data_IF_714231003578
#
_entry.id   IF_714231003578
#
_cell.length_a   1.000
_cell.length_b   1.000
_cell.length_c   1.000
_cell.angle_alpha   90.00
_cell.angle_beta   90.00
_cell.angle_gamma   90.00
#
_symmetry.space_group_name_H-M   'P 1'
#
loop_
_entity.id
_entity.type
_entity.pdbx_description
1 polymer ?
#
# COMPACT_ATOMS: atom_id res chain seq x y z
N UNK A 1 17.63 12.13 20.51
CA UNK A 1 17.43 10.85 21.01
C UNK A 1 17.23 9.62 20.54
N UNK A 2 17.34 8.40 20.65
CA UNK A 2 16.43 7.22 19.92
C UNK A 2 15.05 7.59 19.84
N UNK A 3 14.38 7.14 18.88
CA UNK A 3 12.82 7.59 18.47
C UNK A 3 12.14 6.42 19.61
N UNK A 4 11.32 7.54 19.70
CA UNK A 4 10.24 7.09 21.06
C UNK A 4 9.89 5.74 20.60
N UNK A 5 9.84 4.86 21.60
CA UNK A 5 10.01 3.00 21.31
C UNK A 5 8.22 3.12 21.10
N UNK A 6 7.25 3.95 21.62
CA UNK A 6 5.81 3.41 21.58
C UNK A 6 5.60 4.01 20.26
N UNK A 7 6.11 4.37 19.65
CA UNK A 7 5.67 5.12 18.51
C UNK A 7 5.98 3.95 17.40
N UNK A 8 7.27 3.61 17.53
CA UNK A 8 8.22 2.20 17.01
C UNK A 8 7.28 0.70 17.00
N UNK A 9 6.86 0.48 18.58
CA UNK A 9 6.02 -0.60 18.69
C UNK A 9 4.27 0.05 18.09
N UNK A 10 4.08 1.05 18.04
CA UNK A 10 2.38 1.69 17.22
C UNK A 10 3.05 0.83 15.50
N UNK A 11 4.27 1.03 15.14
CA UNK A 11 3.99 1.23 13.56
C UNK A 11 4.43 -0.53 13.20
N UNK A 12 5.15 -1.19 14.29
CA UNK A 12 5.58 -2.54 14.39
C UNK A 12 4.24 -3.26 14.47
N UNK A 13 3.08 -3.03 14.86
CA UNK A 13 1.34 -3.40 15.47
C UNK A 13 0.87 -2.79 13.71
N UNK A 14 1.12 -2.34 13.36
CA UNK A 14 0.50 -1.89 11.88
C UNK A 14 0.70 -2.72 10.58
N UNK A 15 2.35 -2.68 11.06
CA UNK A 15 3.00 -3.11 9.90
C UNK A 15 4.13 -4.77 10.03
N UNK A 16 4.22 -5.72 10.25
CA UNK A 16 4.45 -6.84 10.80
C UNK A 16 5.49 -7.10 9.81
N UNK A 17 6.56 -7.82 9.94
CA UNK A 17 7.42 -8.19 9.24
C UNK A 17 8.14 -7.11 8.80
N UNK A 18 8.02 -5.89 9.10
CA UNK A 18 8.95 -4.80 8.71
C UNK A 18 9.53 -3.61 9.50
N UNK A 19 9.88 -4.57 11.23
CA UNK A 19 10.53 -4.52 11.84
C UNK A 19 11.57 -3.55 11.96
N UNK A 20 13.23 -3.95 11.52
CA UNK A 20 13.95 -3.80 10.52
C UNK A 20 13.84 -2.41 9.90
N UNK A 21 13.23 -2.61 8.93
CA UNK A 21 12.88 -1.18 8.11
C UNK A 21 12.64 -0.12 8.64
N UNK A 22 11.36 -0.18 9.60
CA UNK A 22 10.79 0.79 10.31
C UNK A 22 11.78 1.64 11.23
N UNK A 23 12.74 0.51 12.06
CA UNK A 23 13.36 1.24 12.73
C UNK A 23 14.62 1.52 12.30
N UNK A 24 15.03 1.05 10.83
CA UNK A 24 16.22 1.81 10.47
C UNK A 24 15.68 3.52 9.72
N UNK A 25 14.24 3.58 9.21
CA UNK A 25 13.89 4.90 8.73
C UNK A 25 13.21 5.30 10.03
N UNK A 26 13.28 4.79 11.53
CA UNK A 26 12.97 5.97 12.42
C UNK A 26 13.97 6.70 12.79
N UNK A 27 15.40 5.85 12.77
CA UNK A 27 16.50 6.34 13.09
C UNK A 27 17.37 7.70 12.40
N UNK A 28 16.67 7.55 11.19
CA UNK A 28 17.23 7.90 9.86
C UNK A 28 16.25 9.58 9.54
N UNK A 29 14.97 9.46 9.87
CA UNK A 29 14.19 10.45 10.07
C UNK A 29 14.10 11.17 10.82
N UNK A 30 14.91 10.68 12.51
CA UNK A 30 15.14 11.57 13.64
C UNK A 30 15.39 12.98 13.27
N UNK A 31 15.13 13.84 13.80
CA UNK A 31 15.36 15.17 13.95
C UNK A 31 16.62 15.95 14.60
N UNK A 32 16.87 14.80 15.68
CA UNK A 32 18.09 15.08 16.32
C UNK A 32 19.56 14.86 15.88
N UNK A 33 19.71 13.29 14.90
CA UNK A 33 20.29 12.89 13.82
C UNK A 33 20.90 13.35 12.71
N UNK A 34 22.03 13.46 12.77
CA UNK A 34 22.66 13.56 11.50
C UNK A 34 22.43 12.68 10.60
N UNK A 35 21.85 13.06 9.22
CA UNK A 35 21.30 11.81 8.40
C UNK A 35 22.40 11.54 6.82
N UNK A 36 22.42 10.94 6.35
CA UNK A 36 23.21 11.08 5.00
C UNK A 36 22.23 12.17 4.15
N UNK A 37 22.67 12.64 3.18
CA UNK A 37 22.12 13.73 1.86
C UNK A 37 21.14 12.96 1.51
N UNK A 38 21.21 11.59 1.16
CA UNK A 38 20.29 10.77 -0.03
C UNK A 38 20.19 9.77 0.80
N UNK A 39 18.71 8.57 0.53
CA UNK A 39 18.17 7.54 0.75
C UNK A 39 18.02 6.98 0.03
N UNK A 40 17.96 5.57 -0.28
CA UNK A 40 17.36 4.98 -1.30
C UNK A 40 16.62 3.92 -0.71
N UNK A 41 15.31 3.53 -1.02
CA UNK A 41 14.27 2.82 -0.20
C UNK A 41 13.69 1.70 -1.81
N UNK A 42 14.47 0.43 -2.10
CA UNK A 42 14.03 -0.28 -2.86
C UNK A 42 13.56 -1.34 -2.66
N UNK A 43 12.84 -2.23 -3.49
CA UNK A 43 12.09 -3.46 -3.23
C UNK A 43 11.23 -3.59 -4.36
N UNK A 44 10.26 -4.77 -4.26
CA UNK A 44 9.09 -5.21 -5.20
C UNK A 44 7.84 -4.39 -5.14
N UNK A 45 7.65 -4.12 -6.00
CA UNK A 45 5.41 -3.83 -5.65
C UNK A 45 5.43 -4.53 -4.53
N UNK A 46 4.45 -3.83 -4.23
CA UNK A 46 3.27 -4.27 -3.32
C UNK A 46 4.31 -4.73 -1.89
N UNK A 47 5.48 -4.52 -1.30
CA UNK A 47 6.21 -4.58 0.22
C UNK A 47 5.99 -3.78 0.85
N UNK A 48 4.82 -2.38 0.26
CA UNK A 48 4.13 -1.78 1.93
C UNK A 48 5.67 -0.33 2.17
N UNK A 49 6.23 -0.02 1.07
CA UNK A 49 7.36 1.05 0.80
C UNK A 49 7.18 2.62 1.00
N UNK A 50 6.27 2.88 0.23
CA UNK A 50 5.27 3.70 0.00
C UNK A 50 4.69 4.89 1.60
N UNK A 51 3.98 3.47 1.55
CA UNK A 51 2.91 3.19 3.11
C UNK A 51 4.17 4.00 4.30
N UNK A 52 4.77 2.60 4.27
CA UNK A 52 6.15 2.68 5.92
C UNK A 52 6.46 4.20 5.78
N UNK A 53 7.45 4.01 4.63
CA UNK A 53 8.08 5.65 4.66
C UNK A 53 6.80 6.81 5.52
N UNK A 54 5.97 7.06 4.69
CA UNK A 54 4.84 7.78 5.31
C UNK A 54 4.26 7.66 6.75
N UNK A 55 3.76 6.57 6.90
CA UNK A 55 3.53 6.11 8.48
C UNK A 55 4.76 6.56 9.50
N UNK A 56 6.09 6.34 8.91
CA UNK A 56 7.15 6.33 9.77
C UNK A 56 7.49 8.37 9.73
N UNK A 57 7.62 8.68 8.86
CA UNK A 57 7.80 10.47 8.61
C UNK A 57 6.89 10.94 9.59
N UNK A 58 5.29 10.74 9.20
CA UNK A 58 4.31 11.28 10.28
C UNK A 58 4.59 11.03 11.31
N UNK A 59 4.79 9.78 12.16
CA UNK A 59 5.21 9.13 13.64
C UNK A 59 6.48 10.19 13.81
N UNK A 60 7.39 10.42 13.10
CA UNK A 60 8.48 11.08 13.65
C UNK A 60 8.40 12.43 14.32
N UNK A 61 7.05 12.74 13.43
CA UNK A 61 7.12 14.16 12.66
C UNK A 61 7.94 15.41 12.18
N UNK A 62 9.01 14.83 11.30
CA UNK A 62 9.70 15.53 10.96
C UNK A 62 9.11 16.22 9.88
N UNK A 63 9.22 17.74 9.32
CA UNK A 63 9.43 18.14 8.34
C UNK A 63 9.55 17.48 7.27
N UNK A 64 8.47 17.06 6.35
CA UNK A 64 8.80 15.98 5.04
C UNK A 64 7.97 17.42 3.84
N UNK A 65 8.49 16.90 2.81
CA UNK A 65 7.54 16.59 1.64
C UNK A 65 7.44 15.49 0.23
N UNK A 66 6.09 14.91 0.10
CA UNK A 66 6.10 13.57 -0.71
C UNK A 66 5.23 13.93 -2.04
N UNK A 67 5.91 13.27 -2.66
CA UNK A 67 5.40 13.73 -4.12
C UNK A 67 6.27 12.17 -4.87
N UNK A 68 4.85 11.94 -5.46
CA UNK A 68 4.52 10.97 -6.28
C UNK A 68 4.97 11.28 -7.45
N UNK A 69 6.03 10.60 -8.09
CA UNK A 69 6.73 10.93 -9.17
C UNK A 69 5.70 10.46 -10.82
N UNK A 70 4.84 9.31 -10.18
CA UNK A 70 3.90 9.01 -11.57
C UNK A 70 2.99 9.30 -11.60
N UNK A 71 2.80 10.73 -10.50
CA UNK A 71 1.77 11.64 -11.46
C UNK A 71 2.20 12.78 -11.98
N UNK A 72 3.52 12.96 -12.45
CA UNK A 72 4.23 14.00 -13.17
C UNK A 72 4.66 13.76 -14.15
N UNK A 73 3.80 13.85 -15.30
CA UNK A 73 3.71 13.80 -16.41
C UNK A 73 5.32 13.86 -16.98
N UNK A 74 5.71 15.34 -16.80
CA UNK A 74 7.43 15.59 -17.06
C UNK A 74 8.08 16.03 -15.67
N UNK A 75 9.45 16.03 -16.51
CA UNK A 75 10.47 16.42 -15.10
C UNK A 75 10.21 17.95 -15.27
N UNK A 76 9.68 18.67 -15.65
CA UNK A 76 9.26 20.33 -14.93
C UNK A 76 8.25 20.13 -14.39
N UNK A 77 7.17 19.42 -14.42
CA UNK A 77 5.98 19.09 -13.52
C UNK A 77 6.56 18.60 -12.35
N UNK A 78 7.37 17.52 -12.18
CA UNK A 78 8.13 17.11 -10.88
C UNK A 78 8.69 17.84 -10.01
N UNK A 79 9.75 18.79 -10.78
CA UNK A 79 10.38 20.19 -10.06
C UNK A 79 9.59 20.86 -9.55
N UNK A 80 8.41 21.47 -10.43
CA UNK A 80 7.68 22.53 -10.15
C UNK A 80 6.52 22.12 -8.55
N UNK A 81 6.03 20.92 -9.21
CA UNK A 81 5.62 20.49 -7.55
C UNK A 81 6.68 20.30 -6.41
N UNK A 82 7.44 19.93 -6.85
CA UNK A 82 8.53 19.58 -5.52
C UNK A 82 8.69 20.82 -4.51
N UNK A 83 8.97 21.97 -5.06
CA UNK A 83 8.96 23.18 -4.50
C UNK A 83 7.77 24.35 -4.61
N UNK A 84 6.97 23.62 -4.98
CA UNK A 84 5.41 23.55 -3.91
C UNK A 84 4.97 22.92 -2.57
N UNK A 85 5.50 21.67 -3.35
CA UNK A 85 5.51 20.54 -1.85
C UNK A 85 6.14 20.95 -0.51
N UNK A 86 7.39 21.58 -1.23
CA UNK A 86 8.65 21.83 0.34
C UNK A 86 7.64 23.27 1.10
N UNK A 87 7.91 24.11 -0.17
CA UNK A 87 6.97 25.72 0.48
C UNK A 87 5.58 25.08 1.43
N UNK A 88 4.95 24.55 1.11
CA UNK A 88 3.69 23.99 1.54
C UNK A 88 4.08 23.17 3.28
N UNK A 89 5.18 22.52 2.97
CA UNK A 89 5.68 21.63 3.94
C UNK A 89 6.62 22.73 5.38
N UNK A 90 6.99 23.31 4.61
CA UNK A 90 7.92 24.75 5.89
C UNK A 90 6.81 25.37 6.25
N UNK A 91 5.36 25.76 5.39
CA UNK A 91 4.67 26.78 5.85
C UNK A 91 3.48 26.17 6.99
N UNK A 92 3.60 24.85 7.01
CA UNK A 92 3.20 24.18 8.47
C UNK A 92 3.60 24.02 9.20
N UNK A 93 5.23 23.80 9.46
CA UNK A 93 5.87 23.74 10.08
C UNK A 93 6.01 25.31 11.08
N UNK A 94 6.61 26.00 10.09
CA UNK A 94 6.82 27.27 10.22
C UNK A 94 6.23 28.17 10.64
N UNK A 95 5.78 29.22 11.51
CA UNK A 95 4.63 30.04 11.52
C UNK A 95 5.20 31.59 10.98
N UNK A 96 6.35 32.09 10.65
CA UNK A 96 6.62 32.93 9.97
C UNK A 96 6.42 32.92 9.03
N UNK A 97 5.27 33.68 8.36
CA UNK A 97 4.88 33.94 7.58
C UNK A 97 5.79 34.62 6.15
N UNK A 98 6.38 34.00 5.22
CA UNK A 98 7.06 34.64 4.41
C UNK A 98 7.04 33.86 3.00
N UNK A 99 6.27 34.50 1.91
CA UNK A 99 6.41 34.50 0.55
C UNK A 99 6.08 32.96 -0.13
N UNK A 100 4.68 32.91 -0.79
CA UNK A 100 4.74 31.58 -1.75
C UNK A 100 5.63 31.76 -2.86
N UNK A 101 6.69 30.62 -2.97
CA UNK A 101 7.63 30.25 -3.23
C UNK A 101 6.91 29.38 -4.54
N UNK A 102 6.11 29.86 -5.62
CA UNK A 102 5.65 29.59 -6.68
C UNK A 102 6.44 30.11 -7.63
N UNK A 103 7.52 29.39 -7.82
CA UNK A 103 8.81 29.83 -9.23
C UNK A 103 8.83 29.08 -9.92
N UNK A 104 8.92 29.22 -11.23
CA UNK A 104 9.20 29.21 -12.54
C UNK A 104 10.54 27.52 -12.23
N UNK A 105 10.54 26.37 -12.39
CA UNK A 105 11.63 25.77 -11.86
C UNK A 105 12.16 24.39 -13.23
N UNK A 106 12.76 25.03 -14.46
CA UNK A 106 13.05 24.37 -15.58
C UNK A 106 14.03 23.19 -15.14
N UNK A 107 15.19 23.28 -14.38
CA UNK A 107 16.13 22.49 -14.19
C UNK A 107 16.60 22.55 -12.67
N UNK A 108 17.17 21.13 -12.48
CA UNK A 108 17.83 20.72 -10.95
C UNK A 108 18.34 21.20 -10.83
N UNK A 109 19.26 22.57 -11.37
CA UNK A 109 20.22 23.49 -10.77
C UNK A 109 19.17 24.67 -10.36
N UNK A 110 18.06 24.85 -11.12
CA UNK A 110 17.38 25.84 -10.31
C UNK A 110 16.32 25.19 -8.96
N UNK A 111 16.30 23.71 -9.17
CA UNK A 111 15.44 23.44 -7.86
C UNK A 111 16.44 23.94 -6.52
N UNK A 112 17.88 23.49 -6.48
CA UNK A 112 18.69 23.57 -5.51
C UNK A 112 18.80 25.04 -5.06
N UNK A 113 18.92 25.94 -6.01
CA UNK A 113 18.64 27.11 -5.99
C UNK A 113 17.28 27.52 -5.26
N UNK A 114 16.09 26.90 -5.47
CA UNK A 114 15.03 27.52 -4.53
C UNK A 114 14.81 27.01 -3.44
N UNK A 115 15.82 25.68 -3.40
CA UNK A 115 15.50 24.96 -2.23
C UNK A 115 16.12 25.65 -0.90
N UNK A 116 17.85 26.21 -1.98
CA UNK A 116 18.41 26.79 -0.97
C UNK A 116 18.21 27.95 -0.43
N UNK A 117 16.74 28.49 -1.19
CA UNK A 117 16.31 30.01 -0.60
C UNK A 117 15.26 29.52 0.20
N UNK A 118 14.50 28.92 0.04
CA UNK A 118 13.26 28.54 0.98
C UNK A 118 13.70 27.76 2.15
N UNK A 119 15.16 27.31 2.33
CA UNK A 119 16.08 26.78 3.36
C UNK A 119 16.31 27.56 4.55
N UNK A 120 16.85 28.84 3.78
CA UNK A 120 17.81 30.07 4.61
C UNK A 120 17.24 30.59 5.65
N UNK A 121 18.38 30.18 6.73
CA UNK A 121 17.56 30.48 7.87
C UNK A 121 16.79 29.48 8.60
N UNK A 122 16.27 28.56 8.04
CA UNK A 122 16.36 27.27 8.65
C UNK A 122 17.09 25.98 9.16
N UNK A 123 17.16 25.96 10.33
CA UNK A 123 17.97 24.77 11.32
C UNK A 123 17.43 23.52 10.67
N UNK A 124 16.06 23.38 10.70
CA UNK A 124 15.22 22.56 11.05
C UNK A 124 15.70 21.36 9.63
N UNK A 125 15.69 20.07 10.07
CA UNK A 125 15.67 18.83 8.74
C UNK A 125 14.73 18.99 7.83
N UNK A 126 14.36 19.27 7.00
CA UNK A 126 13.37 18.99 5.92
C UNK A 126 13.86 17.45 4.62
N UNK A 127 12.78 16.53 4.82
CA UNK A 127 13.02 15.27 4.44
C UNK A 127 11.80 15.47 2.90
N UNK A 128 12.77 15.04 1.67
CA UNK A 128 12.13 15.09 0.60
C UNK A 128 12.05 13.59 0.07
N UNK A 129 10.62 13.44 -0.64
CA UNK A 129 10.53 11.86 -0.87
C UNK A 129 10.02 11.83 -2.09
N UNK A 130 11.05 11.24 -3.31
CA UNK A 130 10.70 11.23 -4.24
C UNK A 130 9.65 9.51 -4.71
N UNK A 131 8.66 9.36 -4.27
CA UNK A 131 7.60 7.92 -4.91
C UNK A 131 7.67 7.59 -6.17
N UNK A 132 8.38 6.73 -6.37
CA UNK A 132 7.99 5.65 -7.36
C UNK A 132 8.76 6.50 -8.87
N UNK A 133 9.78 7.15 -8.26
CA UNK A 133 10.70 7.75 -9.30
C UNK A 133 11.21 7.19 -10.71
N UNK A 134 11.57 5.59 -10.30
CA UNK A 134 11.61 4.58 -11.54
C UNK A 134 10.23 4.65 -12.48
N UNK A 135 9.58 4.91 -12.33
CA UNK A 135 8.36 4.99 -12.77
C UNK A 135 8.12 6.38 -13.90
N UNK A 136 9.01 7.03 -13.85
CA UNK A 136 8.47 8.41 -14.58
C UNK A 136 8.74 8.15 -16.23
N UNK A 137 7.93 8.30 -16.58
CA UNK A 137 7.63 8.19 -18.21
C UNK A 137 8.85 8.81 -18.80
N UNK A 138 8.68 10.37 -18.90
CA UNK A 138 9.91 10.94 -19.72
C UNK A 138 11.64 11.12 -18.49
N UNK A 139 11.83 10.04 -17.86
CA UNK A 139 13.07 10.23 -17.16
C UNK A 139 14.12 10.15 -17.40
N UNK A 140 15.10 10.94 -17.98
CA UNK A 140 16.38 11.03 -18.38
C UNK A 140 17.55 10.42 -17.23
N UNK A 141 18.21 9.58 -17.77
CA UNK A 141 19.17 8.86 -17.03
C UNK A 141 19.78 9.46 -16.36
N UNK A 142 20.18 10.85 -16.50
CA UNK A 142 20.82 11.70 -15.49
C UNK A 142 19.90 12.14 -14.09
N UNK A 143 18.74 11.90 -14.16
CA UNK A 143 17.53 12.41 -13.53
C UNK A 143 18.00 12.14 -11.96
N UNK A 144 17.65 10.79 -11.84
CA UNK A 144 18.34 9.96 -10.57
C UNK A 144 19.70 10.43 -9.77
N UNK A 145 20.49 10.52 -10.63
CA UNK A 145 22.24 11.01 -10.16
C UNK A 145 21.63 12.65 -9.16
N UNK A 146 20.91 13.44 -10.43
CA UNK A 146 21.00 14.57 -10.20
C UNK A 146 20.04 15.21 -9.10
N UNK A 147 19.01 14.45 -8.35
CA UNK A 147 18.27 14.36 -7.88
C UNK A 147 18.98 13.60 -6.19
N UNK A 148 19.67 12.94 -6.35
CA UNK A 148 20.53 12.28 -5.42
C UNK A 148 21.42 13.35 -4.67
N UNK A 149 21.70 13.95 -5.80
CA UNK A 149 23.06 14.96 -5.00
C UNK A 149 22.54 16.07 -4.75
N UNK A 150 21.19 16.52 -4.74
CA UNK A 150 20.37 18.05 -4.52
C UNK A 150 20.79 17.98 -2.74
N UNK A 151 21.34 16.51 -2.28
CA UNK A 151 21.61 16.93 -0.73
C UNK A 151 22.38 16.94 -0.31
N UNK A 152 23.60 17.42 -1.53
CA UNK A 152 25.14 17.60 -1.48
C UNK A 152 25.05 19.12 -0.70
N UNK A 153 23.85 19.85 -0.93
CA UNK A 153 23.64 21.20 -1.30
C UNK A 153 24.04 21.95 0.50
N UNK A 154 23.90 21.06 1.50
CA UNK A 154 24.35 21.58 2.96
C UNK A 154 24.62 20.22 3.38
N UNK A 155 25.31 19.57 3.07
CA UNK A 155 26.17 18.89 3.87
C UNK A 155 27.47 18.29 2.97
N UNK A 156 28.87 18.07 3.63
CA UNK A 156 30.18 17.84 2.42
C UNK A 156 30.39 16.39 2.50
N UNK A 157 29.92 15.87 3.08
CA UNK A 157 30.17 14.45 3.52
C UNK A 157 29.93 13.69 1.92
N UNK A 158 31.03 12.97 1.67
CA UNK A 158 30.90 12.40 0.64
C UNK A 158 30.93 10.71 0.97
N UNK A 159 30.15 10.14 1.67
CA UNK A 159 29.56 9.03 2.15
C UNK A 159 28.82 8.52 1.11
N UNK A 160 29.10 7.05 0.53
CA UNK A 160 28.13 6.39 -0.91
C UNK A 160 27.32 6.69 0.11
N UNK A 161 25.48 6.58 -0.64
CA UNK A 161 24.02 6.01 -0.72
C UNK A 161 23.97 5.28 0.00
N UNK A 162 23.19 5.65 1.45
CA UNK A 162 23.05 3.96 1.97
C UNK A 162 21.60 3.39 1.20
N UNK A 163 21.18 2.59 1.14
CA UNK A 163 19.90 2.10 1.02
C UNK A 163 19.34 1.09 1.66
N UNK A 164 17.88 1.16 1.92
CA UNK A 164 17.08 0.57 2.52
C UNK A 164 16.13 -0.88 1.93
N UNK A 165 16.46 -2.02 1.92
CA UNK A 165 16.04 -2.78 1.06
C UNK A 165 14.49 -3.54 1.37
N UNK A 166 13.79 -3.40 1.06
CA UNK A 166 12.43 -3.83 1.45
C UNK A 166 12.35 -5.77 0.43
N UNK A 167 12.37 -6.20 0.91
CA UNK A 167 12.44 -7.29 0.27
C UNK A 167 10.80 -8.33 0.29
N UNK A 168 10.23 -8.98 -0.75
CA UNK A 168 9.49 -9.57 -0.76
C UNK A 168 8.75 -10.39 0.44
N UNK A 169 7.40 -10.79 0.77
CA UNK A 169 7.14 -10.88 1.70
C UNK A 169 6.85 -12.83 1.11
N UNK A 170 7.65 -13.40 2.67
CA UNK A 170 7.51 -15.06 2.78
C UNK A 170 6.02 -15.70 2.90
N UNK A 171 6.22 -16.60 2.34
CA UNK A 171 4.38 -17.31 2.97
C UNK A 171 4.32 -17.03 4.48
N UNK A 172 5.22 -17.30 5.07
CA UNK A 172 4.61 -16.80 6.45
C UNK A 172 3.98 -15.49 6.98
N UNK A 173 5.53 -14.43 6.14
CA UNK A 173 4.98 -13.07 6.15
C UNK A 173 3.55 -12.40 6.07
N UNK A 174 3.66 -13.30 4.77
CA UNK A 174 2.35 -12.79 3.59
C UNK A 174 0.89 -13.59 4.84
N UNK A 175 0.62 -14.54 4.47
CA UNK A 175 -0.23 -14.77 6.10
C UNK A 175 -0.37 -14.18 7.16
N UNK A 176 0.77 -13.85 7.57
CA UNK A 176 0.30 -12.87 8.78
C UNK A 176 0.58 -11.57 8.56
N UNK A 177 0.60 -10.70 7.63
CA UNK A 177 -0.32 -9.39 7.08
C UNK A 177 -1.56 -9.76 7.22
N UNK A 178 -2.29 -10.88 6.19
CA UNK A 178 -3.18 -10.92 5.70
C UNK A 178 -4.38 -11.31 7.18
N UNK A 179 -3.36 -11.71 8.24
CA UNK A 179 -4.12 -12.50 9.36
C UNK A 179 -4.48 -11.54 10.46
N UNK A 180 -3.99 -10.08 10.27
CA UNK A 180 -4.26 -9.35 11.06
C UNK A 180 -5.66 -8.78 11.09
N UNK A 181 -6.65 -8.72 9.75
CA UNK A 181 -8.11 -8.48 9.31
C UNK A 181 -8.40 -9.96 8.43
N UNK A 182 -8.34 -10.68 9.50
CA UNK A 182 -9.24 -11.83 8.56
C UNK A 182 -10.40 -11.57 8.39
N UNK A 183 -11.01 -12.36 6.90
CA UNK A 183 -12.13 -12.23 6.61
C UNK A 183 -13.37 -13.10 7.27
N UNK A 184 -14.06 -12.70 7.91
CA UNK A 184 -15.42 -12.90 8.89
C UNK A 184 -16.04 -14.20 8.25
N UNK A 185 -16.23 -15.44 8.46
CA UNK A 185 -17.07 -16.70 8.24
C UNK A 185 -18.44 -15.93 8.60
N UNK A 186 -18.87 -15.45 9.30
CA UNK A 186 -20.31 -14.98 9.56
C UNK A 186 -20.37 -13.30 8.74
N UNK A 187 -20.56 -12.60 7.69
CA UNK A 187 -20.55 -11.36 7.79
C UNK A 187 -21.47 -10.58 7.98
N UNK A 188 -22.80 -11.29 8.46
CA UNK A 188 -24.07 -10.54 8.79
C UNK A 188 -24.46 -10.68 10.19
N UNK A 189 -23.55 -10.97 11.17
CA UNK A 189 -23.58 -11.20 12.30
C UNK A 189 -23.24 -12.59 12.49
N UNK A 190 -23.71 -13.34 13.95
CA UNK A 190 -23.73 -14.54 14.43
C UNK A 190 -25.26 -15.28 13.81
N UNK A 191 -25.68 -16.49 13.53
CA UNK A 191 -26.60 -17.29 13.36
C UNK A 191 -27.49 -16.90 14.79
N UNK A 192 -29.01 -16.03 14.57
CA UNK A 192 -29.88 -16.09 15.29
C UNK A 192 -30.41 -17.60 16.15
N UNK A 193 -29.98 -17.87 17.75
CA UNK A 193 -30.72 -19.23 17.70
C UNK A 193 -32.24 -19.45 17.32
N UNK A 194 -32.30 -20.99 17.23
CA UNK A 194 -34.28 -20.93 16.55
C UNK A 194 -34.90 -21.04 17.75
N UNK A 195 -36.11 -20.69 17.66
CA UNK A 195 -37.28 -20.31 18.38
C UNK A 195 -37.23 -21.49 19.25
N UNK A 196 -36.81 -21.62 20.39
CA UNK A 196 -36.77 -22.65 21.53
C UNK A 196 -35.50 -23.04 21.90
N UNK A 197 -34.33 -22.62 21.66
CA UNK A 197 -33.18 -23.21 21.95
C UNK A 197 -32.46 -22.33 22.97
N UNK A 198 -31.84 -23.01 23.71
CA UNK A 198 -31.17 -22.06 24.86
C UNK A 198 -29.82 -21.23 24.35
N UNK A 199 -29.96 -20.20 24.19
CA UNK A 199 -29.00 -19.33 23.96
C UNK A 199 -27.52 -19.99 23.58
N UNK A 200 -26.43 -20.42 22.78
CA UNK A 200 -25.31 -20.70 22.53
C UNK A 200 -24.03 -19.78 22.89
N UNK A 201 -23.47 -20.90 23.66
CA UNK A 201 -22.22 -19.81 24.44
C UNK A 201 -21.33 -19.33 23.43
N UNK A 202 -21.75 -19.38 22.14
CA UNK A 202 -20.75 -18.99 21.39
C UNK A 202 -21.03 -17.59 20.65
N UNK A 203 -19.97 -16.76 21.66
CA UNK A 203 -19.77 -15.65 21.51
C UNK A 203 -18.77 -14.76 19.98
N UNK A 204 -19.31 -13.53 20.14
CA UNK A 204 -18.41 -13.16 19.10
C UNK A 204 -17.17 -13.19 19.14
N UNK A 205 -15.94 -13.37 20.30
CA UNK A 205 -14.99 -13.70 20.70
C UNK A 205 -14.53 -14.66 19.84
N UNK A 206 -15.49 -16.25 19.71
CA UNK A 206 -15.24 -17.52 19.51
C UNK A 206 -15.44 -17.64 18.01
N UNK A 207 -16.29 -16.32 17.56
CA UNK A 207 -16.64 -16.52 15.87
C UNK A 207 -15.11 -15.61 15.41
N UNK A 208 -14.48 -15.22 15.71
CA UNK A 208 -13.62 -14.04 15.35
C UNK A 208 -12.27 -15.08 15.40
N UNK A 209 -12.07 -15.93 16.65
CA UNK A 209 -10.96 -16.81 16.98
C UNK A 209 -11.23 -17.88 15.95
N UNK A 210 -12.55 -18.67 15.39
CA UNK A 210 -12.71 -19.38 14.57
C UNK A 210 -12.20 -19.06 12.90
N UNK A 211 -12.89 -17.90 12.65
CA UNK A 211 -12.76 -17.31 11.37
C UNK A 211 -11.30 -17.07 10.92
N UNK A 212 -10.14 -17.15 11.84
CA UNK A 212 -8.91 -16.38 11.68
C UNK A 212 -7.94 -17.92 12.16
N UNK A 213 -8.89 -19.00 12.75
CA UNK A 213 -8.15 -20.14 12.19
C UNK A 213 -8.33 -20.96 10.98
N UNK A 214 -9.12 -20.72 10.57
CA UNK A 214 -9.95 -20.87 9.38
C UNK A 214 -9.22 -20.30 8.16
N UNK A 215 -9.12 -18.71 8.42
CA UNK A 215 -8.35 -17.69 7.50
C UNK A 215 -7.11 -18.19 7.30
N UNK A 216 -5.99 -18.35 8.59
CA UNK A 216 -4.44 -18.91 8.24
C UNK A 216 -4.67 -20.04 7.60
N UNK A 217 -5.27 -21.12 7.64
CA UNK A 217 -5.09 -22.35 6.75
C UNK A 217 -5.56 -22.39 5.09
N UNK A 218 -6.53 -21.55 5.53
CA UNK A 218 -7.11 -21.02 3.59
C UNK A 218 -6.22 -20.67 3.05
N UNK A 219 -5.71 -19.19 3.47
CA UNK A 219 -4.45 -18.39 2.59
C UNK A 219 -3.41 -19.37 2.63
N UNK A 220 -3.21 -20.35 3.84
CA UNK A 220 -1.63 -21.17 3.74
C UNK A 220 -2.05 -22.11 2.27
N UNK A 221 -3.53 -22.77 1.98
CA UNK A 221 -3.68 -23.22 0.85
C UNK A 221 -3.87 -23.00 -0.32
N UNK A 222 -4.25 -21.83 -0.15
CA UNK A 222 -4.31 -20.56 -1.31
C UNK A 222 -2.75 -20.56 -1.64
N UNK A 223 -1.82 -19.74 -1.06
CA UNK A 223 -0.68 -19.71 -1.08
C UNK A 223 -0.02 -21.36 -1.98
N UNK A 224 -0.53 -21.72 -1.39
CA UNK A 224 0.29 -23.61 -2.01
C UNK A 224 -0.54 -23.52 -3.84
N UNK A 225 -1.70 -23.55 -3.54
CA UNK A 225 -2.21 -23.97 -4.94
C UNK A 225 -2.02 -23.12 -5.97
N UNK A 226 -1.62 -21.60 -5.89
CA UNK A 226 -1.79 -20.03 -6.59
C UNK A 226 -1.14 -19.68 -6.93
N UNK A 227 0.18 -19.90 -6.15
CA UNK A 227 2.07 -18.83 -5.78
C UNK A 227 2.24 -19.11 -7.39
N UNK A 228 2.36 -19.62 -8.23
CA UNK A 228 2.78 -19.16 -9.34
C UNK A 228 2.71 -18.43 -10.08
N UNK A 229 1.29 -17.66 -10.38
CA UNK A 229 1.04 -16.46 -11.10
C UNK A 229 1.34 -15.16 -9.79
N UNK A 230 0.01 -15.45 -8.94
CA UNK A 230 -0.34 -14.51 -7.82
C UNK A 230 0.27 -13.86 -6.77
N UNK A 231 1.32 -15.02 -6.36
CA UNK A 231 1.52 -14.74 -5.29
C UNK A 231 3.18 -13.94 -4.69
N UNK A 232 3.69 -13.33 -5.27
CA UNK A 232 4.60 -12.65 -5.65
C UNK A 232 4.01 -11.12 -4.80
N UNK A 233 2.77 -10.55 -4.99
CA UNK A 233 2.59 -9.76 -4.39
C UNK A 233 1.57 -9.47 -3.15
N UNK A 234 1.69 -8.96 -2.22
CA UNK A 234 0.57 -9.39 -1.16
C UNK A 234 -1.01 -8.33 -1.49
N UNK A 235 -0.94 -7.36 -1.95
CA UNK A 235 -2.28 -6.93 -3.03
C UNK A 235 -3.01 -7.56 -3.47
N UNK A 236 -1.98 -8.52 -4.94
CA UNK A 236 -2.87 -9.48 -5.82
C UNK A 236 -3.43 -10.47 -4.76
N UNK A 237 -2.46 -10.95 -4.12
CA UNK A 237 -2.93 -12.16 -2.72
C UNK A 237 -4.03 -11.97 -2.04
N UNK A 238 -4.20 -11.02 -1.70
CA UNK A 238 -5.24 -10.31 -0.63
C UNK A 238 -6.47 -10.42 -1.30
N UNK A 239 -6.60 -10.16 -2.74
CA UNK A 239 -7.45 -9.67 -3.56
C UNK A 239 -8.36 -11.18 -4.35
N UNK A 240 -7.35 -11.84 -4.23
CA UNK A 240 -7.56 -13.51 -4.81
C UNK A 240 -8.01 -14.05 -3.49
N UNK A 241 -7.71 -14.21 -2.29
CA UNK A 241 -7.81 -14.78 -1.30
C UNK A 241 -9.48 -14.30 -0.74
N UNK A 242 -9.88 -12.74 -0.62
CA UNK A 242 -11.02 -12.91 -0.50
C UNK A 242 -12.15 -13.13 -1.97
N UNK A 243 -11.83 -13.06 -2.79
CA UNK A 243 -12.53 -13.87 -3.91
C UNK A 243 -13.02 -14.62 -3.60
N UNK A 244 -11.94 -16.19 -3.21
CA UNK A 244 -12.41 -17.03 -2.96
C UNK A 244 -12.61 -17.35 -1.74
N UNK A 245 -12.74 -16.47 -0.48
CA UNK A 245 -13.31 -16.68 0.29
C UNK A 245 -15.22 -17.23 0.79
N UNK A 246 -15.50 -16.62 -0.12
CA UNK A 246 -16.98 -16.64 0.12
C UNK A 246 -17.65 -18.11 -0.23
N UNK A 247 -17.09 -18.21 -1.37
CA UNK A 247 -17.63 -19.98 -1.99
C UNK A 247 -17.01 -21.17 -0.80
N UNK A 248 -15.52 -20.80 -0.64
CA UNK A 248 -14.82 -21.86 0.37
C UNK A 248 -15.78 -22.07 2.15
N UNK A 249 -16.24 -20.63 2.61
CA UNK A 249 -16.93 -20.37 3.96
C UNK A 249 -18.17 -20.80 3.67
N UNK A 250 -18.88 -21.00 2.36
CA UNK A 250 -20.23 -20.93 2.49
C UNK A 250 -20.85 -22.52 3.37
N UNK A 251 -20.18 -24.08 2.86
CA UNK A 251 -20.52 -25.00 3.84
C UNK A 251 -20.28 -25.06 5.06
N UNK A 252 -19.52 -24.30 5.91
CA UNK A 252 -19.52 -23.91 7.49
C UNK A 252 -20.51 -23.02 7.90
N UNK A 253 -21.17 -21.75 6.70
CA UNK A 253 -22.19 -21.09 7.08
C UNK A 253 -23.72 -21.71 7.00
N UNK A 254 -23.86 -22.39 6.40
CA UNK A 254 -24.50 -23.85 5.97
C UNK A 254 -24.91 -24.52 6.99
N UNK A 255 -23.98 -24.59 7.75
CA UNK A 255 -24.09 -25.86 8.84
C UNK A 255 -23.78 -26.83 8.39
N UNK A 256 -23.30 -27.11 7.05
CA UNK A 256 -22.91 -28.63 6.69
C UNK A 256 -21.01 -29.41 7.36
N UNK A 257 -20.39 -28.58 7.84
CA UNK A 257 -19.60 -28.47 8.24
C UNK A 257 -18.85 -27.75 9.17
N UNK A 258 -18.51 -28.00 10.42
CA UNK A 258 -17.88 -27.12 11.22
C UNK A 258 -16.09 -26.64 11.12
N UNK A 259 -16.21 -26.06 11.58
CA UNK A 259 -14.78 -24.66 11.15
C UNK A 259 -13.42 -25.81 11.94
N UNK A 260 -13.67 -26.81 12.65
CA UNK A 260 -12.62 -27.56 12.87
C UNK A 260 -11.96 -28.88 11.29
N UNK A 261 -13.20 -28.87 10.80
CA UNK A 261 -13.30 -29.82 9.53
C UNK A 261 -12.41 -29.39 8.19
N UNK A 262 -11.69 -28.60 8.71
CA UNK A 262 -10.74 -27.84 7.81
C UNK A 262 -10.55 -28.91 6.16
N UNK A 263 -9.68 -29.87 6.47
CA UNK A 263 -9.36 -31.20 5.76
C UNK A 263 -10.31 -31.70 4.73
N UNK A 264 -11.60 -31.83 5.48
CA UNK A 264 -12.84 -32.21 4.44
C UNK A 264 -13.65 -30.95 3.77
N UNK A 265 -13.21 -29.82 3.89
CA UNK A 265 -13.80 -28.72 3.54
C UNK A 265 -12.56 -28.13 2.40
N UNK A 266 -11.39 -28.94 2.66
CA UNK A 266 -10.48 -28.72 1.37
C UNK A 266 -10.69 -29.38 0.17
N UNK A 267 -11.05 -30.89 0.75
CA UNK A 267 -11.20 -32.13 -0.23
C UNK A 267 -12.57 -31.61 -1.15
N UNK A 268 -13.75 -31.20 -0.93
CA UNK A 268 -15.01 -30.78 -1.06
C UNK A 268 -14.58 -29.79 -1.97
N UNK A 269 -13.77 -28.31 -1.59
CA UNK A 269 -13.55 -27.37 -1.91
C UNK A 269 -12.38 -27.48 -3.22
N UNK A 270 -11.26 -28.52 -3.50
CA UNK A 270 -10.52 -28.82 -4.12
C UNK A 270 -10.89 -28.12 -5.56
N UNK A 271 -11.60 -28.12 -6.27
CA UNK A 271 -11.94 -27.62 -7.46
C UNK A 271 -11.70 -25.81 -7.71
N UNK A 272 -11.97 -25.59 -6.63
CA UNK A 272 -11.84 -23.91 -6.40
C UNK A 272 -10.37 -23.44 -6.78
N UNK A 273 -9.55 -24.19 -6.12
CA UNK A 273 -8.29 -23.90 -6.03
C UNK A 273 -7.50 -24.65 -7.74
N UNK A 274 -8.18 -25.39 -8.23
CA UNK A 274 -7.62 -25.82 -9.57
C UNK A 274 -7.67 -24.79 -10.84
N UNK A 275 -8.95 -23.91 -10.61
CA UNK A 275 -9.64 -23.27 -11.87
C UNK A 275 -8.53 -21.83 -12.01
N UNK A 276 -8.29 -22.74 -13.29
CA UNK A 276 -7.26 -21.57 -14.06
C UNK A 276 -7.77 -19.91 -14.86
N UNK A 277 -9.23 -19.60 -14.03
CA UNK A 277 -10.13 -18.70 -14.55
C UNK A 277 -9.56 -17.43 -13.78
N UNK A 278 -9.08 -18.16 -12.36
CA UNK A 278 -8.64 -16.76 -11.24
C UNK A 278 -7.20 -16.43 -11.13
N UNK A 279 -6.36 -17.16 -12.33
CA UNK A 279 -4.83 -16.74 -12.70
C UNK A 279 -4.64 -15.61 -14.10
N UNK A 280 -5.94 -16.04 -14.55
CA UNK A 280 -5.96 -15.34 -16.03
C UNK A 280 -6.62 -13.51 -15.87
N UNK A 281 -7.57 -13.34 -14.87
CA UNK A 281 -8.17 -11.85 -14.47
C UNK A 281 -7.39 -11.13 -14.34
N UNK A 282 -5.77 -11.71 -14.01
CA UNK A 282 -4.62 -10.84 -13.47
C UNK A 282 -4.11 -10.38 -14.78
N UNK A 283 -4.04 -11.10 -15.82
CA UNK A 283 -3.51 -10.63 -17.42
C UNK A 283 -4.36 -10.53 -18.38
N UNK A 284 -6.13 -10.98 -18.27
CA UNK A 284 -6.71 -10.31 -19.42
C UNK A 284 -8.33 -10.07 -18.97
N UNK A 285 -9.04 -9.10 -19.45
CA UNK A 285 -10.00 -8.60 -18.94
C UNK A 285 -11.04 -9.55 -19.68
N UNK A 286 -11.74 -10.58 -19.17
CA UNK A 286 -12.13 -11.58 -20.36
C UNK A 286 -13.44 -10.66 -21.20
N UNK A 287 -12.99 -10.40 -22.53
CA UNK A 287 -14.00 -9.91 -23.38
C UNK A 287 -14.95 -10.76 -23.76
N UNK A 288 -16.08 -11.29 -23.21
CA UNK A 288 -17.04 -12.55 -23.50
C UNK A 288 -17.43 -11.78 -24.94
N UNK A 289 -17.18 -12.64 -25.64
CA UNK A 289 -17.64 -12.80 -27.24
C UNK A 289 -18.30 -14.32 -27.18
N UNK A 290 -19.45 -13.58 -28.06
CA UNK A 290 -20.57 -14.84 -28.40
C UNK A 290 -22.14 -14.25 -29.08
N UNK A 291 -21.65 -13.81 -30.41
CA UNK A 291 -22.13 -14.21 -31.55
C UNK A 291 -23.87 -13.20 -32.07
N UNK A 292 -23.78 -12.09 -32.59
CA UNK A 292 -24.40 -11.73 -34.29
C UNK A 292 -25.96 -11.41 -33.70
N UNK A 293 -26.09 -9.98 -34.26
CA UNK A 293 -26.54 -9.32 -34.83
C UNK A 293 -28.23 -9.15 -34.65
N UNK A 294 -28.98 -8.20 -34.49
CA UNK A 294 -28.93 -7.46 -35.52
C UNK A 294 -30.12 -5.76 -34.85
N UNK A 295 -29.51 -4.32 -35.33
CA UNK A 295 -30.49 -3.21 -34.98
C UNK A 295 -30.83 -2.81 -33.85
N UNK A 296 -30.18 -1.83 -33.88
CA UNK A 296 -31.51 0.00 -33.51
C UNK A 296 -31.97 0.34 -32.39
N UNK A 297 -31.71 1.18 -31.32
CA UNK A 297 -32.35 2.44 -31.06
C UNK A 297 -32.71 2.21 -28.96
N UNK A 298 -32.11 3.10 -28.39
CA UNK A 298 -33.47 4.41 -27.83
C UNK A 298 -32.67 3.50 -25.92
N UNK A 299 -32.51 4.84 -25.28
CA UNK A 299 -31.47 4.66 -23.98
C UNK A 299 -33.42 5.59 -23.47
N UNK A 300 -33.94 4.70 -22.56
CA UNK A 300 -33.78 5.75 -21.24
C UNK A 300 -32.99 5.35 -19.72
N UNK A 301 -32.43 6.21 -19.56
CA UNK A 301 -32.33 6.57 -17.92
C UNK A 301 -33.03 5.30 -16.78
N UNK A 302 -32.39 4.75 -16.04
CA UNK A 302 -32.70 4.51 -14.55
C UNK A 302 -31.36 5.04 -13.73
N UNK A 303 -32.01 6.20 -12.93
CA UNK A 303 -31.00 6.96 -12.05
C UNK A 303 -30.72 5.90 -11.03
N UNK A 304 -29.36 4.92 -10.40
CA UNK A 304 -29.01 4.49 -9.83
C UNK A 304 -28.46 5.11 -8.80
N UNK A 305 -28.92 5.16 -7.64
CA UNK A 305 -28.14 6.00 -6.26
C UNK A 305 -27.19 5.20 -5.86
N UNK A 306 -25.86 4.93 -5.77
CA UNK A 306 -25.31 3.95 -4.19
C UNK A 306 -25.38 4.53 -3.24
N UNK A 307 -25.19 3.71 -2.49
CA UNK A 307 -24.91 4.04 -0.41
C UNK A 307 -23.24 4.53 -0.65
N UNK A 308 -23.74 5.45 0.48
CA UNK A 308 -22.06 6.77 0.45
C UNK A 308 -20.94 6.02 1.36
N UNK A 309 -20.41 4.67 1.40
CA UNK A 309 -19.58 4.37 1.89
C UNK A 309 -18.19 3.73 0.95
N UNK A 310 -18.49 4.32 -0.55
CA UNK A 310 -17.68 3.60 -1.48
C UNK A 310 -16.80 4.77 -2.32
N UNK A 311 -16.31 5.73 -1.01
CA UNK A 311 -15.64 6.92 -1.70
C UNK A 311 -13.89 7.16 -1.68
N UNK A 312 -13.64 5.64 -0.65
CA UNK A 312 -11.93 6.46 -0.15
C UNK A 312 -11.07 5.25 -1.58
N UNK A 313 -11.40 4.40 -2.29
CA UNK A 313 -10.11 3.43 -2.74
C UNK A 313 -10.62 3.78 -4.48
N UNK A 314 -9.83 4.13 -5.23
CA UNK A 314 -9.78 3.97 -6.76
C UNK A 314 -9.64 5.32 -7.48
N UNK A 315 -8.81 5.72 -8.20
CA UNK A 315 -9.10 6.66 -9.16
C UNK A 315 -8.82 5.76 -10.37
N UNK A 316 -9.56 5.92 -11.31
CA UNK A 316 -9.71 5.78 -12.61
C UNK A 316 -8.84 4.67 -13.57
N UNK A 317 -9.11 4.10 -14.55
CA UNK A 317 -8.93 3.18 -15.53
C UNK A 317 -8.13 4.07 -16.58
N UNK A 318 -7.13 3.94 -16.87
CA UNK A 318 -6.53 3.75 -18.41
C UNK A 318 -5.33 2.60 -18.71
N UNK A 319 -5.52 2.03 -19.65
CA UNK A 319 -5.68 0.95 -20.30
C UNK A 319 -4.24 1.29 -21.52
N UNK A 320 -3.22 0.65 -21.17
CA UNK A 320 -1.72 0.81 -22.06
C UNK A 320 -1.38 -0.93 -21.69
N UNK A 321 -1.19 -1.39 -23.19
CA UNK A 321 -0.28 -2.71 -23.60
C UNK A 321 1.01 -2.68 -23.68
N UNK A 322 1.96 -3.07 -23.44
CA UNK A 322 3.55 -3.92 -23.52
C UNK A 322 3.78 -3.12 -22.10
#
# INVERSE_FOLDING_TARGET
MLPDEQLIANLNNEFPCRELQIRQLACLFAPDISTPPSLVVHGLEATGKSVIVKSVLNAVGTTHAIICSQECVTVRHLLERTIAACGDAISRTLSDGNESVGGRCESTSALALQLQRLLKGTTEKLVLVFDGVDRQREAAPTLLPALARLGELRFFSNVGIPYIHFTAYTKDQSIRVLSKQPCSIFPNGLPEPEPGEEPDDYTEEHAHEDSLWVWTRFCSAVWDSLSHGAARDIVSFRALAEKLWRPFVQPIVDGTYGTRDFSRLMVLKRPLFQTEKWLVQGVVEETEEGTTLTTLHIIPSISYVPPTWLHTILPDKTLYIS
#
